data_IF_086389454611
#
_entry.id   IF_086389454611
#
_cell.length_a   1.000
_cell.length_b   1.000
_cell.length_c   1.000
_cell.angle_alpha   90.00
_cell.angle_beta   90.00
_cell.angle_gamma   90.00
#
_symmetry.space_group_name_H-M   'P 1'
#
loop_
_entity.id
_entity.type
_entity.pdbx_description
1 polymer ?
#
# COMPACT_ATOMS: atom_id res chain seq x y z
N UNK A 1 -8.18 -2.06 -10.60
CA UNK A 1 -6.75 -2.32 -10.36
C UNK A 1 -6.58 -2.60 -8.82
N UNK A 2 -6.86 -2.35 -8.28
CA UNK A 2 -6.55 -2.86 -6.67
C UNK A 2 -7.34 -3.64 -6.44
N UNK A 3 -8.79 -3.52 -6.72
CA UNK A 3 -9.73 -4.58 -6.19
C UNK A 3 -9.21 -6.19 -7.10
N UNK A 4 -8.42 -6.27 -8.31
CA UNK A 4 -8.16 -7.20 -8.96
C UNK A 4 -6.89 -7.61 -8.17
N UNK A 5 -6.18 -7.84 -7.31
CA UNK A 5 -5.05 -8.07 -6.87
C UNK A 5 -5.59 -9.07 -5.61
N UNK A 6 -4.67 -9.76 -5.61
CA UNK A 6 -4.39 -10.55 -3.99
C UNK A 6 -4.03 -10.04 -3.00
N UNK A 7 -3.22 -8.76 -2.75
CA UNK A 7 -2.43 -8.14 -1.83
C UNK A 7 -2.43 -6.35 -2.35
N UNK A 8 -3.63 -5.88 -2.43
CA UNK A 8 -3.92 -4.47 -2.18
C UNK A 8 -2.81 -3.55 -1.35
N UNK A 9 -2.02 -2.94 -1.66
CA UNK A 9 -1.55 -2.28 -1.20
C UNK A 9 -1.42 -0.56 -1.30
N UNK A 10 -2.07 0.27 -0.35
CA UNK A 10 -2.44 1.48 -0.29
C UNK A 10 -1.78 2.69 0.61
N UNK A 11 -0.95 3.77 0.01
CA UNK A 11 -0.26 4.51 0.88
C UNK A 11 -0.88 5.42 2.16
N UNK A 12 -0.83 5.76 3.19
CA UNK A 12 -0.94 6.08 3.95
C UNK A 12 -1.54 7.99 3.87
N UNK A 13 -1.24 8.37 3.09
CA UNK A 13 -1.60 9.84 2.25
C UNK A 13 -2.66 9.43 0.53
N UNK A 14 -3.15 8.02 0.76
CA UNK A 14 -4.12 7.93 -0.48
C UNK A 14 -5.30 8.13 0.27
N UNK A 15 -6.10 8.00 -0.46
CA UNK A 15 -7.86 8.23 -0.59
C UNK A 15 -8.49 7.62 0.28
N UNK A 16 -9.39 8.08 1.04
CA UNK A 16 -10.02 7.14 1.70
C UNK A 16 -10.75 6.09 1.37
N UNK A 17 -11.31 5.99 -0.22
CA UNK A 17 -11.99 5.14 -0.93
C UNK A 17 -11.54 4.09 -1.34
N UNK A 18 -9.86 4.20 -1.27
CA UNK A 18 -8.71 3.35 -1.68
C UNK A 18 -8.52 2.34 -0.60
N UNK A 19 -7.77 3.11 0.61
CA UNK A 19 -8.16 2.01 2.17
C UNK A 19 -8.85 1.70 2.37
N UNK A 20 -10.42 1.48 1.84
CA UNK A 20 -11.43 0.78 2.50
C UNK A 20 -11.24 -0.24 1.85
N UNK A 21 -10.46 -0.36 0.51
CA UNK A 21 -10.30 -1.87 -0.22
C UNK A 21 -8.99 -2.35 -0.14
N UNK A 22 -8.41 -1.62 0.91
CA UNK A 22 -6.36 -2.41 1.28
C UNK A 22 -6.21 -3.17 1.62
N UNK A 23 -5.67 -4.25 1.69
CA UNK A 23 -5.40 -5.05 2.87
C UNK A 23 -4.44 -4.44 3.16
N UNK A 24 -3.21 -3.71 3.24
CA UNK A 24 -2.27 -3.58 3.72
C UNK A 24 -2.13 -1.61 3.65
N UNK A 25 -1.71 -0.88 5.10
CA UNK A 25 -1.68 0.79 4.55
C UNK A 25 -0.40 1.01 4.76
N UNK A 26 0.59 1.25 3.78
CA UNK A 26 2.19 1.78 3.58
C UNK A 26 2.03 3.05 3.96
N UNK A 27 3.26 3.44 4.13
CA UNK A 27 3.79 4.75 4.56
C UNK A 27 3.31 6.19 3.77
N UNK A 28 3.02 6.97 3.77
CA UNK A 28 2.98 8.60 2.90
C UNK A 28 3.96 7.79 1.48
N UNK A 29 3.70 8.33 0.25
CA UNK A 29 4.39 8.45 -0.50
C UNK A 29 5.67 9.28 -0.22
N UNK A 30 5.75 10.35 0.35
CA UNK A 30 6.48 11.15 0.90
C UNK A 30 7.56 10.71 1.45
N UNK A 31 7.47 9.62 2.37
CA UNK A 31 8.59 8.98 3.27
C UNK A 31 8.44 7.40 2.84
N UNK A 32 8.58 7.23 0.98
CA UNK A 32 8.84 6.36 0.25
C UNK A 32 7.89 5.00 0.90
N UNK A 33 6.82 5.05 0.83
CA UNK A 33 5.76 3.91 1.11
C UNK A 33 6.03 2.67 0.32
N UNK A 34 5.96 3.15 -1.34
CA UNK A 34 6.16 1.70 -1.93
C UNK A 34 7.86 1.16 -1.82
N UNK A 35 9.00 1.60 -1.29
CA UNK A 35 9.58 1.40 -0.72
C UNK A 35 9.80 0.18 0.67
N UNK A 36 9.13 1.07 1.37
CA UNK A 36 8.67 0.74 2.46
C UNK A 36 7.93 -0.98 2.68
N UNK A 37 6.91 -0.94 1.85
CA UNK A 37 6.01 -2.30 1.13
C UNK A 37 6.81 -3.45 0.84
N UNK A 38 7.84 -2.89 -0.04
CA UNK A 38 8.13 -4.07 -0.46
C UNK A 38 9.35 -4.59 0.52
N UNK A 39 9.85 -3.73 1.55
CA UNK A 39 10.66 -4.52 2.18
C UNK A 39 10.24 -4.83 3.19
N UNK A 40 9.56 -4.78 3.35
CA UNK A 40 8.86 -5.23 4.83
C UNK A 40 7.68 -6.77 4.65
N UNK A 41 7.43 -6.79 3.18
CA UNK A 41 6.20 -8.07 2.51
C UNK A 41 7.17 -8.77 1.40
N UNK A 42 8.00 -8.39 0.48
CA UNK A 42 8.05 -9.19 -0.42
C UNK A 42 9.79 -9.53 -0.27
N UNK A 43 10.64 -8.33 -0.12
CA UNK A 43 12.18 -8.57 -0.50
C UNK A 43 13.05 -8.59 0.67
N UNK A 44 12.65 -10.06 1.31
CA UNK A 44 13.70 -10.34 2.56
C UNK A 44 15.04 -10.86 2.15
#
# INVERSE_FOLDING_TARGET
>A
MLEAVGNPVVMENGTSELKEIAKYITKSNEESGVAYALREWVLK
#
